data_IF_561604814669
#
_entry.id   IF_561604814669
#
_cell.length_a   1.000
_cell.length_b   1.000
_cell.length_c   1.000
_cell.angle_alpha   90.00
_cell.angle_beta   90.00
_cell.angle_gamma   90.00
#
_symmetry.space_group_name_H-M   'P 1'
#
loop_
_entity.id
_entity.type
_entity.pdbx_description
1 polymer ?
#
# COMPACT_ATOMS: atom_id res chain seq x y z
N UNK A 1 -6.92 -8.20 -2.06
CA UNK A 1 -5.84 -7.46 -1.67
C UNK A 1 -5.76 -7.71 0.19
N UNK A 2 -6.96 -6.51 0.18
CA UNK A 2 -6.76 -6.31 1.73
C UNK A 2 -6.93 -7.57 2.92
N UNK A 3 -8.45 -8.91 2.34
CA UNK A 3 -8.22 -9.93 3.01
C UNK A 3 -6.80 -10.84 3.20
N UNK A 4 -5.75 -10.42 1.65
CA UNK A 4 -4.73 -10.71 2.05
C UNK A 4 -3.79 -10.66 3.13
N UNK A 5 -3.62 -9.56 3.26
CA UNK A 5 -2.81 -8.58 4.63
C UNK A 5 -3.36 -8.88 5.86
N UNK A 6 -4.40 -9.00 5.96
CA UNK A 6 -5.36 -8.64 7.27
C UNK A 6 -4.49 -10.61 7.40
N UNK A 7 -5.19 -11.46 6.40
CA UNK A 7 -5.20 -12.87 6.61
C UNK A 7 -3.32 -13.30 7.12
N UNK A 8 -2.62 -12.55 6.11
CA UNK A 8 -0.50 -12.65 6.31
C UNK A 8 -0.47 -12.16 7.88
N UNK A 9 -1.42 -10.77 8.29
CA UNK A 9 -0.68 -10.47 10.04
C UNK A 9 -0.91 -11.48 11.22
N UNK A 10 -2.50 -12.00 10.69
CA UNK A 10 -2.85 -12.77 11.90
C UNK A 10 -2.23 -14.35 11.39
N UNK A 11 -1.57 -14.77 10.48
CA UNK A 11 -0.82 -16.13 10.56
C UNK A 11 0.59 -15.57 10.69
N UNK A 12 1.21 -14.50 10.97
CA UNK A 12 2.91 -13.94 11.37
C UNK A 12 3.07 -13.56 12.58
N UNK A 13 1.43 -13.08 13.24
CA UNK A 13 1.48 -12.47 14.75
C UNK A 13 0.65 -13.08 15.88
N UNK A 14 0.21 -14.05 15.05
CA UNK A 14 -1.02 -14.98 15.91
C UNK A 14 -2.29 -13.48 15.95
N UNK A 15 -3.08 -14.27 16.87
CA UNK A 15 -4.44 -13.41 17.34
C UNK A 15 -4.20 -11.68 17.69
N UNK A 16 -4.76 -11.39 16.74
CA UNK A 16 -4.61 -9.50 16.59
C UNK A 16 -6.22 -8.87 16.65
N UNK A 17 -6.07 -7.56 17.15
CA UNK A 17 -7.71 -6.98 16.47
C UNK A 17 -7.63 -5.79 15.57
N UNK A 18 -8.31 -5.57 14.89
CA UNK A 18 -8.88 -4.65 13.83
C UNK A 18 -7.84 -3.15 14.15
N UNK A 19 -7.63 -2.93 15.23
CA UNK A 19 -6.92 -2.17 15.28
C UNK A 19 -5.23 -2.05 15.36
N UNK A 20 -5.07 -3.65 15.93
CA UNK A 20 -3.29 -4.13 15.72
C UNK A 20 -3.06 -3.88 14.57
N UNK A 21 -4.15 -4.71 13.23
CA UNK A 21 -3.81 -4.75 12.00
C UNK A 21 -3.25 -3.72 11.64
N UNK A 22 -4.39 -2.87 12.10
CA UNK A 22 -4.31 -1.17 11.30
C UNK A 22 -3.08 -0.75 12.06
N UNK A 23 -2.61 -0.65 12.92
CA UNK A 23 -1.40 0.00 13.18
C UNK A 23 -0.03 -1.03 12.47
N UNK A 24 0.19 -2.38 12.65
CA UNK A 24 0.99 -2.57 11.96
C UNK A 24 1.45 -2.60 10.54
N UNK A 25 0.09 -2.56 9.91
CA UNK A 25 0.21 -1.74 8.38
C UNK A 25 0.42 -0.22 8.00
N UNK A 26 0.21 0.67 9.35
CA UNK A 26 0.55 1.95 8.94
C UNK A 26 2.20 1.85 9.44
N UNK A 27 2.95 1.06 10.79
CA UNK A 27 4.19 1.05 11.11
C UNK A 27 5.39 0.81 9.93
N UNK A 28 4.38 -0.39 8.88
CA UNK A 28 5.37 -0.58 7.66
C UNK A 28 5.10 0.28 6.62
N UNK A 29 3.72 1.16 6.02
CA UNK A 29 3.81 1.90 5.11
C UNK A 29 3.05 0.90 4.33
N UNK A 30 2.45 -0.26 4.69
CA UNK A 30 1.50 -0.83 3.75
C UNK A 30 0.15 -1.01 3.16
N UNK A 31 -0.37 0.50 3.99
CA UNK A 31 -1.70 1.29 4.03
C UNK A 31 -1.19 2.23 2.66
N UNK A 32 -0.41 2.72 2.78
CA UNK A 32 -0.29 3.99 1.63
C UNK A 32 0.60 3.06 0.69
N UNK A 33 1.61 2.01 0.03
CA UNK A 33 1.36 1.33 -0.91
C UNK A 33 0.39 0.41 -1.31
N UNK A 34 -0.64 -0.21 -0.55
CA UNK A 34 -1.66 -0.87 -0.78
C UNK A 34 -2.90 -0.44 -0.98
N UNK A 35 -2.91 0.53 -0.41
CA UNK A 35 -4.52 1.83 -0.63
C UNK A 35 -5.21 1.19 0.55
N UNK A 36 -5.06 0.46 1.55
CA UNK A 36 -5.97 -0.04 2.37
C UNK A 36 -6.24 1.25 3.50
N UNK A 37 -7.73 1.55 3.51
CA UNK A 37 -8.42 1.88 4.72
C UNK A 37 -8.53 1.18 5.73
N UNK A 38 -8.39 2.15 7.24
CA UNK A 38 -8.92 1.57 8.39
C UNK A 38 -9.98 0.67 8.21
N UNK A 39 -11.45 1.41 7.35
CA UNK A 39 -12.82 0.74 7.25
C UNK A 39 -12.52 -0.48 6.62
N UNK A 40 -11.61 -0.31 5.55
CA UNK A 40 -11.61 -1.92 4.59
C UNK A 40 -11.16 -2.97 5.56
N UNK A 41 -10.50 -2.73 6.52
CA UNK A 41 -9.51 -3.97 7.28
C UNK A 41 -10.56 -4.57 8.55
N UNK A 42 -11.44 -3.27 8.86
CA UNK A 42 -12.90 -4.17 9.58
C UNK A 42 -13.53 -4.75 8.82
N UNK A 43 -14.60 -4.29 7.60
CA UNK A 43 -14.86 -5.20 6.52
C UNK A 43 -14.42 -6.19 6.31
N UNK A 44 -13.32 -6.27 5.78
CA UNK A 44 -12.51 -7.75 5.77
C UNK A 44 -12.71 -8.68 6.62
N UNK A 45 -12.26 -8.26 8.11
CA UNK A 45 -11.97 -9.16 9.03
C UNK A 45 -14.18 -10.03 9.63
N UNK A 46 -14.79 -9.28 9.47
CA UNK A 46 -16.10 -9.32 9.64
C UNK A 46 -16.61 -10.33 8.10
N UNK A 47 -16.23 -9.87 7.10
CA UNK A 47 -16.30 -11.67 6.17
C UNK A 47 -15.25 -12.44 6.07
N UNK A 48 -14.23 -12.15 6.74
CA UNK A 48 -13.43 -13.60 6.65
C UNK A 48 -13.97 -14.10 8.03
N UNK A 49 -14.64 -13.87 8.74
CA UNK A 49 -15.20 -14.43 10.04
C UNK A 49 -17.14 -14.86 9.57
N UNK A 50 -17.60 -14.19 8.73
CA UNK A 50 -18.60 -14.63 7.97
C UNK A 50 -18.39 -16.07 7.32
N UNK A 51 -17.00 -16.41 6.63
CA UNK A 51 -16.69 -17.58 6.15
C UNK A 51 -15.77 -18.33 6.61
N UNK A 52 -15.87 -18.43 8.22
CA UNK A 52 -15.02 -19.27 9.17
C UNK A 52 -13.36 -18.73 8.83
N UNK A 53 -12.58 -17.74 8.11
CA UNK A 53 -11.71 -18.21 7.83
C UNK A 53 -10.70 -17.31 8.98
N UNK A 54 -11.44 -16.71 9.55
CA UNK A 54 -10.76 -16.49 10.72
C UNK A 54 -11.95 -16.47 12.14
N UNK A 55 -11.49 -16.50 13.15
CA UNK A 55 -12.30 -17.45 14.64
C UNK A 55 -12.59 -15.84 15.48
N UNK A 56 -13.30 -15.32 16.20
CA UNK A 56 -13.26 -14.14 17.69
C UNK A 56 -12.68 -15.32 18.58
N UNK A 57 -11.66 -15.18 19.41
CA UNK A 57 -11.27 -15.75 20.34
C UNK A 57 -11.54 -14.82 21.56
N UNK A 58 -11.69 -13.54 21.71
CA UNK A 58 -12.37 -13.06 22.71
C UNK A 58 -12.78 -11.54 22.39
N UNK A 59 -13.40 -10.60 23.30
CA UNK A 59 -13.81 -9.16 23.19
C UNK A 59 -12.86 -8.76 24.77
N UNK A 60 -12.49 -8.54 24.20
CA UNK A 60 -11.63 -7.11 25.05
C UNK A 60 -12.22 -5.48 25.90
N UNK A 61 -12.56 -5.41 26.93
CA UNK A 61 -13.57 -4.05 27.16
C UNK A 61 -12.45 -3.51 27.84
N UNK A 62 -11.66 -2.17 27.47
CA UNK A 62 -10.77 -1.65 28.25
C UNK A 62 -11.50 0.06 28.27
N UNK A 63 -11.89 0.22 29.61
CA UNK A 63 -13.03 2.01 29.77
C UNK A 63 -14.34 1.48 28.58
N UNK A 64 -14.11 2.47 27.65
CA UNK A 64 -15.36 2.67 26.84
C UNK A 64 -15.11 1.75 25.52
N UNK A 65 -13.80 1.26 25.08
CA UNK A 65 -13.78 1.17 24.08
C UNK A 65 -13.52 -1.12 23.78
N UNK A 66 -14.24 -1.49 22.97
CA UNK A 66 -14.56 -2.85 22.55
C UNK A 66 -13.29 -3.15 21.85
N UNK A 67 -12.63 -4.32 21.88
CA UNK A 67 -11.73 -4.74 20.56
C UNK A 67 -12.37 -6.28 21.02
N UNK A 68 -12.94 -6.41 19.60
CA UNK A 68 -12.62 -8.09 19.23
C UNK A 68 -11.11 -8.44 18.62
N UNK A 69 -10.59 -9.69 19.01
CA UNK A 69 -9.44 -10.15 18.72
C UNK A 69 -9.55 -11.44 17.91
N UNK A 70 -9.37 -11.68 16.71
CA UNK A 70 -9.40 -12.67 15.68
C UNK A 70 -8.06 -13.46 15.63
N UNK A 71 -8.23 -15.09 15.22
CA UNK A 71 -7.36 -15.38 15.24
C UNK A 71 -7.53 -16.54 13.99
N UNK A 72 -6.40 -16.74 13.21
CA UNK A 72 -6.65 -17.39 11.22
C UNK A 72 -6.60 -18.85 11.81
N UNK A 73 -8.10 -19.10 11.25
CA UNK A 73 -8.24 -20.90 10.99
C UNK A 73 -7.43 -21.51 10.24
N UNK A 74 -7.56 -23.18 10.19
CA UNK A 74 -6.74 -23.67 9.19
C UNK A 74 -7.92 -23.48 8.26
N UNK A 75 -8.87 -23.28 7.92
CA UNK A 75 -9.33 -22.84 6.66
C UNK A 75 -8.90 -21.35 6.25
N UNK A 76 -8.86 -20.93 6.96
CA UNK A 76 -8.18 -19.19 6.74
C UNK A 76 -6.61 -19.66 5.99
N UNK A 77 -5.68 -20.49 6.88
CA UNK A 77 -4.68 -21.05 6.23
C UNK A 77 -4.52 -21.17 4.65
N UNK A 78 -5.42 -21.87 4.71
CA UNK A 78 -5.36 -22.06 3.19
C UNK A 78 -5.93 -21.58 2.29
N UNK A 79 -7.23 -20.76 2.61
CA UNK A 79 -7.77 -19.67 1.55
C UNK A 79 -6.44 -18.56 1.77
N UNK A 80 -5.37 -18.02 2.41
CA UNK A 80 -4.32 -17.29 2.40
C UNK A 80 -3.34 -17.71 1.48
N UNK A 81 -2.95 -19.02 1.71
CA UNK A 81 -2.03 -19.53 0.38
C UNK A 81 -2.88 -19.35 -1.17
N UNK A 82 -4.21 -19.64 -1.06
CA UNK A 82 -4.61 -19.67 -2.41
C UNK A 82 -4.62 -18.25 -2.87
N UNK A 83 -4.99 -16.96 -1.83
CA UNK A 83 -4.71 -15.56 -2.12
C UNK A 83 -3.31 -15.21 -2.79
N UNK A 84 -2.42 -15.66 -2.13
CA UNK A 84 -0.85 -15.80 -2.42
C UNK A 84 -0.57 -15.93 -3.65
N UNK A 85 -0.89 -17.21 -4.14
CA UNK A 85 -0.51 -17.57 -5.48
C UNK A 85 -1.54 -16.60 -6.51
N UNK A 86 -2.81 -16.64 -6.63
CA UNK A 86 -3.57 -15.73 -6.97
C UNK A 86 -2.68 -14.24 -7.06
N UNK A 87 -1.87 -13.88 -6.12
CA UNK A 87 -1.46 -12.33 -6.65
C UNK A 87 -0.18 -12.48 -7.09
N UNK A 88 0.53 -13.50 -7.27
CA UNK A 88 1.39 -14.05 -7.98
C UNK A 88 1.55 -13.76 -9.31
N UNK A 89 -0.05 -14.84 -9.82
CA UNK A 89 -0.38 -14.63 -11.08
C UNK A 89 -0.85 -13.65 -11.95
N UNK A 90 -1.04 -12.29 -11.40
CA UNK A 90 -1.49 -11.14 -11.68
C UNK A 90 -0.84 -10.17 -12.30
N UNK A 91 -1.28 -9.90 -13.58
CA UNK A 91 -0.29 -8.42 -13.86
C UNK A 91 -0.36 -7.71 -12.97
N UNK A 92 1.18 -7.35 -12.70
CA UNK A 92 1.72 -6.00 -11.71
C UNK A 92 2.00 -4.59 -12.22
N UNK A 93 1.67 -4.45 -13.65
CA UNK A 93 2.06 -3.16 -14.20
C UNK A 93 0.78 -2.21 -13.95
N UNK A 94 0.78 -1.25 -13.30
CA UNK A 94 -0.25 -0.32 -12.81
C UNK A 94 0.27 0.76 -13.85
N UNK A 95 -0.77 1.22 -14.65
CA UNK A 95 -0.17 2.90 -15.61
C UNK A 95 -1.38 3.88 -14.52
N UNK A 96 -0.74 4.86 -14.54
CA UNK A 96 -1.17 6.09 -13.80
C UNK A 96 -2.06 6.97 -15.15
N UNK A 97 -3.18 6.16 -15.05
CA UNK A 97 -4.24 6.61 -16.39
C UNK A 97 -4.44 8.16 -15.92
N UNK A 98 -4.87 8.32 -14.96
CA UNK A 98 -5.05 9.81 -15.02
C UNK A 98 -4.39 11.50 -15.36
N UNK A 99 -2.92 11.00 -15.27
CA UNK A 99 -1.54 11.43 -15.71
C UNK A 99 -1.93 11.52 -17.10
N UNK A 100 -1.81 9.74 -17.60
CA UNK A 100 -2.14 9.93 -19.34
C UNK A 100 -2.76 10.60 -20.09
N UNK A 101 -4.23 10.61 -19.24
CA UNK A 101 -5.17 11.39 -19.91
C UNK A 101 -4.95 12.42 -20.17
N UNK A 102 -4.26 13.32 -18.91
CA UNK A 102 -4.45 14.83 -18.66
C UNK A 102 -3.60 15.27 -19.80
N UNK A 103 -2.21 14.13 -20.09
CA UNK A 103 -1.06 14.69 -20.82
C UNK A 103 -1.41 14.85 -22.11
N UNK A 104 -2.75 13.64 -22.70
CA UNK A 104 -3.15 13.44 -24.24
C UNK A 104 -3.78 14.81 -24.46
N UNK A 105 -4.30 15.86 -23.46
CA UNK A 105 -4.90 16.78 -23.50
C UNK A 105 -4.17 18.20 -22.94
N UNK A 106 -2.94 18.02 -22.63
CA UNK A 106 -1.99 19.25 -21.85
C UNK A 106 -2.04 20.26 -22.98
N UNK A 107 -1.96 20.12 -24.17
CA UNK A 107 -1.83 21.40 -25.29
C UNK A 107 -3.10 22.15 -24.68
N UNK A 108 -4.34 22.17 -24.33
CA UNK A 108 -5.48 22.68 -24.16
C UNK A 108 -5.58 23.27 -22.90
N UNK A 109 -3.94 23.04 -21.69
CA UNK A 109 -4.24 24.26 -20.65
C UNK A 109 -2.80 24.80 -21.19
N UNK A 110 -3.25 26.47 -20.34
CA UNK A 110 -1.64 27.09 -20.35
C UNK A 110 -0.68 26.17 -19.91
N UNK A 111 0.56 26.64 -20.72
CA UNK A 111 1.87 25.57 -19.83
C UNK A 111 2.20 26.25 -18.55
N UNK A 112 2.10 27.41 -18.28
CA UNK A 112 2.04 27.92 -16.86
C UNK A 112 1.44 27.21 -15.34
N UNK A 113 -0.45 27.42 -15.89
CA UNK A 113 -1.00 26.02 -14.99
C UNK A 113 -0.45 24.47 -14.78
N UNK A 114 -0.17 24.12 -16.46
CA UNK A 114 0.25 22.68 -16.50
C UNK A 114 1.56 22.59 -15.78
N UNK A 115 2.35 23.50 -15.53
CA UNK A 115 4.24 23.50 -14.86
C UNK A 115 3.60 23.67 -13.68
N UNK A 116 2.78 24.29 -12.90
CA UNK A 116 2.23 24.39 -11.70
C UNK A 116 1.39 23.05 -11.19
N UNK A 117 0.22 22.35 -12.07
CA UNK A 117 0.46 21.51 -11.43
C UNK A 117 1.26 19.84 -11.46
N UNK A 118 2.19 20.11 -12.28
CA UNK A 118 2.97 19.12 -12.46
C UNK A 118 4.25 19.26 -11.41
N UNK A 119 4.67 20.20 -10.83
CA UNK A 119 4.94 20.77 -9.38
C UNK A 119 4.87 20.01 -8.34
N UNK A 120 3.63 20.30 -8.52
CA UNK A 120 2.34 19.78 -7.23
C UNK A 120 2.73 17.95 -7.29
N UNK A 121 2.18 17.76 -8.40
CA UNK A 121 2.99 15.78 -8.32
C UNK A 121 4.18 15.32 -8.31
N UNK A 122 5.13 16.33 -8.58
CA UNK A 122 6.68 15.77 -8.47
C UNK A 122 6.87 15.71 -7.06
N UNK A 123 6.35 17.12 -6.13
CA UNK A 123 6.20 17.32 -4.55
C UNK A 123 5.88 15.85 -3.99
N UNK A 124 4.66 15.61 -4.62
CA UNK A 124 3.94 14.37 -4.02
C UNK A 124 4.63 13.11 -4.26
N UNK A 125 5.16 12.73 -5.13
CA UNK A 125 5.89 11.72 -5.40
C UNK A 125 7.24 11.94 -4.99
N UNK A 126 8.02 12.73 -4.68
CA UNK A 126 9.15 12.70 -3.80
C UNK A 126 8.99 12.36 -2.37
N UNK A 127 7.88 13.19 -1.75
CA UNK A 127 7.30 12.61 -0.94
C UNK A 127 7.27 11.55 -0.25
N UNK A 128 6.73 10.49 -1.46
CA UNK A 128 6.48 9.12 -0.95
C UNK A 128 7.92 8.52 -0.92
N UNK A 129 8.48 8.87 -2.08
CA UNK A 129 10.03 8.55 -1.87
C UNK A 129 10.35 8.68 -0.48
N UNK A 130 10.67 9.47 -0.22
CA UNK A 130 11.01 9.85 1.12
C UNK A 130 10.43 9.11 2.60
N UNK A 131 9.38 9.01 2.61
CA UNK A 131 8.66 8.10 3.38
C UNK A 131 8.83 6.48 3.38
N UNK A 132 9.06 6.07 1.95
CA UNK A 132 9.52 4.25 1.77
C UNK A 132 10.92 4.32 2.36
N UNK A 133 11.33 5.48 2.09
CA UNK A 133 12.80 5.47 2.01
C UNK A 133 13.22 5.14 3.66
N UNK A 134 12.28 5.74 4.71
CA UNK A 134 12.29 6.25 6.00
C UNK A 134 12.12 4.41 6.56
N UNK A 135 11.15 4.31 6.16
CA UNK A 135 11.03 3.11 6.68
C UNK A 135 11.57 1.88 6.42
N UNK A 136 12.42 2.09 4.84
CA UNK A 136 13.62 0.81 4.82
C UNK A 136 14.72 1.19 5.36
N UNK A 137 14.59 2.31 6.05
CA UNK A 137 16.30 2.80 6.72
C UNK A 137 15.83 1.66 8.24
N UNK A 138 14.91 2.43 8.63
CA UNK A 138 14.41 1.52 10.10
C UNK A 138 14.34 0.08 10.07
N UNK A 139 14.18 -0.71 9.01
CA UNK A 139 13.66 -1.97 8.73
C UNK A 139 15.33 -2.64 8.47
N UNK A 140 16.22 -1.86 7.80
CA UNK A 140 17.51 -1.91 8.00
C UNK A 140 18.06 -2.20 9.52
N UNK A 141 18.03 -0.99 10.13
CA UNK A 141 18.43 -1.14 11.68
C UNK A 141 18.11 -2.18 12.33
N UNK A 142 17.30 -2.84 12.05
CA UNK A 142 16.62 -3.75 12.99
C UNK A 142 17.26 -5.29 12.86
N UNK A 143 17.78 -5.58 11.86
CA UNK A 143 18.48 -6.85 11.08
C UNK A 143 17.15 -7.62 10.56
N UNK A 144 15.96 -7.03 10.19
CA UNK A 144 14.42 -7.52 10.45
C UNK A 144 13.93 -7.54 8.66
N UNK A 145 14.86 -7.63 8.10
CA UNK A 145 15.15 -7.62 6.08
C UNK A 145 15.20 -8.73 5.07
N UNK A 146 13.98 -9.75 5.26
CA UNK A 146 13.95 -10.79 4.29
C UNK A 146 14.15 -10.22 2.94
N UNK A 147 14.99 -10.74 2.27
CA UNK A 147 15.46 -10.54 0.65
C UNK A 147 14.43 -10.53 -0.51
N UNK A 148 12.89 -10.92 -0.23
CA UNK A 148 12.05 -10.35 -0.94
C UNK A 148 11.39 -9.56 -0.37
N UNK A 149 11.48 -8.89 0.63
CA UNK A 149 10.90 -7.39 1.18
C UNK A 149 11.89 -6.73 0.74
N UNK A 150 13.07 -6.78 0.42
CA UNK A 150 14.41 -5.72 -0.47
C UNK A 150 13.77 -5.63 -1.63
N UNK A 151 13.08 -6.80 -2.37
CA UNK A 151 12.88 -6.47 -3.88
C UNK A 151 11.62 -5.84 -3.83
N UNK A 152 11.10 -6.12 -3.06
CA UNK A 152 9.51 -5.05 -2.87
C UNK A 152 10.00 -3.42 -2.69
N UNK A 153 10.83 -3.14 -1.97
CA UNK A 153 11.62 -1.70 -1.98
C UNK A 153 11.95 -1.20 -2.81
N UNK A 154 12.36 -2.13 -3.63
CA UNK A 154 13.45 -1.37 -4.57
C UNK A 154 12.79 -1.49 -5.64
N UNK A 155 11.63 -2.22 -6.15
CA UNK A 155 10.48 -1.77 -7.02
C UNK A 155 9.73 -0.42 -6.88
N UNK A 156 9.27 -0.40 -6.12
CA UNK A 156 8.79 0.78 -5.31
C UNK A 156 9.85 2.38 -5.80
N UNK A 157 10.78 1.83 -5.24
CA UNK A 157 11.84 3.72 -5.94
C UNK A 157 11.88 3.17 -6.96
N UNK A 158 12.50 2.24 -7.63
CA UNK A 158 12.06 2.62 -9.58
C UNK A 158 10.76 2.92 -9.90
N UNK A 159 9.83 2.72 -9.56
CA UNK A 159 8.61 3.22 -10.06
C UNK A 159 8.30 4.72 -9.68
N UNK A 160 8.37 4.99 -8.71
CA UNK A 160 8.72 6.59 -8.08
C UNK A 160 9.89 7.04 -8.96
N UNK A 161 11.18 6.39 -8.75
CA UNK A 161 12.05 7.46 -10.10
C UNK A 161 11.21 7.52 -11.01
N UNK A 162 10.80 6.64 -12.35
CA UNK A 162 10.61 6.49 -13.41
C UNK A 162 9.51 7.59 -13.43
N UNK A 163 8.62 7.83 -12.95
CA UNK A 163 7.79 8.68 -12.47
C UNK A 163 8.34 10.24 -12.11
N UNK A 164 9.35 10.36 -11.23
CA UNK A 164 9.98 11.68 -11.35
C UNK A 164 10.83 11.99 -12.62
N UNK A 165 11.44 10.86 -13.38
CA UNK A 165 12.06 11.21 -14.49
C UNK A 165 11.25 11.56 -15.79
N UNK A 166 10.11 11.31 -15.64
CA UNK A 166 8.70 11.40 -16.93
C UNK A 166 8.54 12.94 -16.15
N UNK A 167 7.80 13.18 -15.33
CA UNK A 167 7.73 14.19 -14.88
C UNK A 167 8.52 15.47 -15.17
N UNK A 168 9.68 15.45 -15.20
CA UNK A 168 10.67 16.06 -15.44
C UNK A 168 11.41 16.00 -16.71
N UNK A 169 10.55 15.42 -17.52
CA UNK A 169 11.11 15.39 -19.26
C UNK A 169 9.80 16.20 -19.71
N UNK A 170 8.15 15.87 -19.32
CA UNK A 170 7.16 16.76 -19.68
C UNK A 170 7.22 17.98 -18.88
N UNK A 171 8.07 18.41 -18.03
CA UNK A 171 8.55 20.13 -17.61
C UNK A 171 9.37 20.56 -18.39
N UNK A 172 10.57 20.09 -19.07
CA UNK A 172 11.39 20.34 -20.05
C UNK A 172 10.80 20.53 -21.55
N UNK A 173 10.08 20.07 -21.82
CA UNK A 173 8.97 20.14 -23.11
C UNK A 173 8.22 20.97 -23.34
N UNK A 174 7.58 21.57 -22.24
CA UNK A 174 6.24 22.66 -21.91
C UNK A 174 7.46 23.93 -21.87
N UNK A 175 8.19 23.64 -21.18
CA UNK A 175 9.64 25.07 -21.57
C UNK A 175 10.23 25.53 -22.77
N UNK A 176 10.32 24.54 -23.41
CA UNK A 176 10.85 24.80 -24.46
C UNK A 176 9.92 25.39 -25.77
N UNK A 177 8.39 24.72 -25.61
CA UNK A 177 7.33 25.27 -26.34
C UNK A 177 6.81 26.47 -25.83
N UNK A 178 7.51 27.04 -25.34
CA UNK A 178 7.30 28.70 -25.29
C UNK A 178 7.92 29.55 -25.89
#
# INVERSE_FOLDING_TARGET
MTDLLVLGLLATNGALSGYDIQTAMENSQTDTWAYVKPASIYYALKKLAEKNYVSLQKVETTGHRTRAIYEITNAGKKHFQQLIANGLEKNSVVFPANLYSALTFIEDLPAEKALHHLNIQFQNVEQLYRQMNAVKQLKISLDAYPEHVQLIFENIFRQCQLQLDTLKAIKEYLEKSK
#
